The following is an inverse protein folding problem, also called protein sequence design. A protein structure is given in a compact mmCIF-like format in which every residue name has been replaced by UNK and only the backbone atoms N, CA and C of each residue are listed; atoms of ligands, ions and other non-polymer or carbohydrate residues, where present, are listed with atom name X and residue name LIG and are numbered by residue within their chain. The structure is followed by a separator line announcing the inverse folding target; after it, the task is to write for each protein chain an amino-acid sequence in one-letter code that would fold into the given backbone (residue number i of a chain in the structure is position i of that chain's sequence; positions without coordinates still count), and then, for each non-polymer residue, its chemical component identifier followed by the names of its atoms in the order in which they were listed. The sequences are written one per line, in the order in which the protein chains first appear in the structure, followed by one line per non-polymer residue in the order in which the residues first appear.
data_IF_380796522991
#
_entry.id   IF_380796522991
#
_cell.length_a   1.000
_cell.length_b   1.000
_cell.length_c   1.000
_cell.angle_alpha   90.00
_cell.angle_beta   90.00
_cell.angle_gamma   90.00
#
_symmetry.space_group_name_H-M   'P 1'
#
loop_
_entity.id
_entity.type
_entity.pdbx_description
1 polymer ?
#
# COMPACT_ATOMS: atom_id res chain seq x y z
N UNK A 1 -58.76 52.55 -37.22
CA UNK A 1 -57.84 51.43 -37.15
C UNK A 1 -57.64 50.77 -35.52
N UNK A 2 -58.51 51.10 -34.76
CA UNK A 2 -58.32 51.01 -33.38
C UNK A 2 -58.89 50.49 -32.38
N UNK A 3 -60.49 49.85 -33.21
CA UNK A 3 -61.26 49.10 -32.22
C UNK A 3 -61.21 47.08 -32.67
N UNK A 4 -60.75 46.97 -33.24
CA UNK A 4 -60.24 45.28 -33.76
C UNK A 4 -59.42 44.82 -32.60
N UNK A 5 -58.17 45.73 -32.54
CA UNK A 5 -57.09 44.96 -31.60
C UNK A 5 -57.05 45.27 -29.61
N UNK A 6 -58.48 45.82 -29.24
CA UNK A 6 -58.47 45.66 -28.29
C UNK A 6 -59.63 44.28 -28.00
N UNK A 7 -60.55 44.12 -28.93
CA UNK A 7 -61.40 43.12 -28.95
C UNK A 7 -60.86 41.61 -29.51
N UNK A 8 -59.47 41.67 -30.12
CA UNK A 8 -58.76 40.74 -29.96
C UNK A 8 -58.31 40.12 -28.61
N UNK A 9 -57.57 41.24 -27.57
CA UNK A 9 -57.10 40.75 -26.60
C UNK A 9 -57.75 40.73 -25.50
N UNK A 10 -59.37 40.95 -25.62
CA UNK A 10 -59.92 40.52 -24.61
C UNK A 10 -60.47 38.94 -24.89
N UNK A 11 -60.44 38.47 -26.18
CA UNK A 11 -60.83 37.17 -26.13
C UNK A 11 -59.69 36.13 -25.92
N UNK A 12 -58.12 36.58 -26.65
CA UNK A 12 -56.78 36.19 -25.99
C UNK A 12 -56.79 35.84 -24.51
N UNK A 13 -57.29 36.98 -23.35
CA UNK A 13 -57.71 36.80 -21.73
C UNK A 13 -58.68 35.57 -21.62
N UNK A 14 -59.37 35.89 -22.81
CA UNK A 14 -61.07 35.22 -21.62
C UNK A 14 -60.43 33.64 -22.42
N UNK A 15 -59.66 33.17 -23.18
CA UNK A 15 -59.26 32.10 -24.11
C UNK A 15 -58.48 31.46 -23.41
N UNK A 16 -57.63 31.88 -22.77
CA UNK A 16 -56.61 31.58 -21.65
C UNK A 16 -56.80 31.63 -20.57
N UNK A 17 -57.54 31.85 -19.62
CA UNK A 17 -58.08 31.79 -18.29
C UNK A 17 -59.22 30.46 -18.72
N UNK A 18 -60.25 30.22 -19.28
CA UNK A 18 -61.17 28.85 -20.11
C UNK A 18 -60.43 27.58 -20.63
N UNK A 19 -59.34 27.67 -21.18
CA UNK A 19 -58.16 26.15 -21.00
C UNK A 19 -57.65 25.63 -20.09
N UNK A 20 -56.82 26.85 -19.12
CA UNK A 20 -56.49 26.35 -17.92
C UNK A 20 -57.14 25.77 -16.65
N UNK A 21 -58.62 26.35 -17.16
CA UNK A 21 -59.45 25.85 -16.19
C UNK A 21 -60.03 24.08 -16.18
N UNK A 22 -59.68 24.09 -17.62
CA UNK A 22 -60.45 22.91 -18.19
C UNK A 22 -59.97 21.72 -18.42
N UNK A 23 -58.63 21.19 -17.72
CA UNK A 23 -57.43 20.46 -18.30
C UNK A 23 -57.11 19.84 -16.69
N UNK A 24 -57.54 20.04 -15.89
CA UNK A 24 -57.10 19.26 -14.14
C UNK A 24 -57.90 18.96 -13.47
N UNK A 25 -58.54 17.81 -13.83
CA UNK A 25 -59.56 16.78 -12.97
C UNK A 25 -59.04 16.26 -11.38
N UNK A 26 -58.95 17.84 -10.89
CA UNK A 26 -59.03 17.61 -9.10
C UNK A 26 -59.61 18.71 -8.57
N UNK A 27 -60.61 18.23 -8.08
CA UNK A 27 -61.58 19.44 -7.28
C UNK A 27 -60.80 20.52 -5.94
N UNK A 28 -60.36 20.50 -5.73
CA UNK A 28 -59.41 21.19 -5.01
C UNK A 28 -59.06 22.18 -5.39
N UNK A 29 -57.92 21.72 -6.97
CA UNK A 29 -56.92 22.90 -7.60
C UNK A 29 -58.23 23.22 -8.50
N UNK A 30 -59.26 22.47 -8.98
CA UNK A 30 -60.17 23.67 -9.72
C UNK A 30 -60.92 24.67 -8.75
N UNK A 31 -61.33 24.38 -7.39
CA UNK A 31 -61.71 25.36 -6.68
C UNK A 31 -60.88 26.72 -6.18
N UNK A 32 -58.93 26.13 -6.38
CA UNK A 32 -58.41 27.14 -6.21
C UNK A 32 -58.11 28.16 -7.25
N UNK A 33 -58.04 27.46 -8.74
CA UNK A 33 -58.06 27.97 -9.89
C UNK A 33 -59.19 29.49 -10.38
N UNK A 34 -60.60 28.70 -9.84
CA UNK A 34 -62.05 29.25 -9.86
C UNK A 34 -61.40 31.11 -8.95
N UNK A 35 -61.21 30.52 -7.63
CA UNK A 35 -60.62 31.51 -7.34
C UNK A 35 -59.66 32.99 -7.44
N UNK A 36 -58.49 32.11 -8.20
CA UNK A 36 -57.63 33.06 -8.66
C UNK A 36 -58.03 33.48 -9.93
N UNK A 37 -59.12 33.06 -10.61
CA UNK A 37 -59.47 33.50 -11.46
C UNK A 37 -60.30 34.88 -11.39
N UNK A 38 -61.15 34.45 -10.58
CA UNK A 38 -62.44 36.00 -10.22
C UNK A 38 -61.21 36.76 -9.46
N UNK A 39 -60.58 36.51 -8.79
CA UNK A 39 -59.26 37.98 -8.05
C UNK A 39 -58.72 37.91 -9.41
N UNK A 40 -58.29 37.72 -10.48
CA UNK A 40 -57.11 38.03 -11.56
C UNK A 40 -58.72 38.38 -12.88
N UNK A 41 -59.55 38.44 -12.98
CA UNK A 41 -60.89 38.81 -13.96
C UNK A 41 -61.04 40.41 -13.22
N UNK A 42 -60.84 40.51 -12.00
CA UNK A 42 -61.27 41.95 -11.27
C UNK A 42 -60.41 43.02 -11.11
N UNK A 43 -58.77 42.40 -12.15
CA UNK A 43 -57.64 43.07 -11.84
C UNK A 43 -57.63 44.25 -13.26
N UNK A 44 -57.15 45.34 -13.14
CA UNK A 44 -57.38 46.45 -14.10
C UNK A 44 -56.05 45.66 -14.86
N UNK A 45 -56.12 45.70 -16.10
CA UNK A 45 -55.48 45.32 -17.62
C UNK A 45 -54.03 45.45 -17.23
N UNK A 46 -53.84 46.90 -16.38
CA UNK A 46 -52.28 47.46 -16.45
C UNK A 46 -51.54 46.20 -15.30
N UNK A 47 -51.98 45.97 -14.04
CA UNK A 47 -51.48 44.92 -13.38
C UNK A 47 -51.00 44.09 -13.95
N UNK A 48 -52.15 43.51 -14.70
CA UNK A 48 -51.28 41.92 -15.80
C UNK A 48 -50.56 42.36 -16.08
N UNK A 49 -50.48 43.23 -17.22
CA UNK A 49 -48.96 43.86 -17.70
C UNK A 49 -48.07 43.56 -16.95
N UNK A 50 -47.77 44.00 -15.54
CA UNK A 50 -47.21 44.29 -14.55
C UNK A 50 -46.63 43.12 -13.97
N UNK A 51 -47.08 42.22 -14.01
CA UNK A 51 -47.39 40.58 -13.58
C UNK A 51 -46.34 39.60 -14.73
N UNK A 52 -47.10 40.21 -15.89
CA UNK A 52 -46.22 39.20 -17.13
C UNK A 52 -44.65 39.68 -17.54
N UNK A 53 -44.69 41.28 -17.30
CA UNK A 53 -43.43 41.82 -16.80
C UNK A 53 -42.44 41.23 -16.20
N UNK A 54 -42.89 41.19 -14.84
CA UNK A 54 -42.27 40.62 -13.64
C UNK A 54 -41.83 39.26 -13.85
N UNK A 55 -42.82 38.49 -14.01
CA UNK A 55 -41.97 37.25 -14.35
C UNK A 55 -41.02 37.38 -15.66
N UNK A 56 -41.42 37.34 -16.59
CA UNK A 56 -40.44 37.71 -17.66
C UNK A 56 -39.20 38.34 -17.11
N UNK A 57 -38.65 39.10 -16.61
CA UNK A 57 -37.71 40.04 -15.87
C UNK A 57 -37.09 38.72 -14.65
N UNK A 58 -37.84 38.07 -14.20
CA UNK A 58 -37.48 37.22 -13.20
C UNK A 58 -36.21 36.25 -13.24
N UNK A 59 -36.50 35.43 -14.82
CA UNK A 59 -35.77 34.04 -15.34
C UNK A 59 -34.41 34.83 -15.39
N UNK A 60 -34.38 35.70 -16.17
CA UNK A 60 -33.02 36.49 -16.58
C UNK A 60 -32.32 37.21 -15.44
N UNK A 61 -32.82 37.65 -14.50
CA UNK A 61 -32.39 38.07 -13.11
C UNK A 61 -32.08 37.10 -12.64
N UNK A 62 -32.75 35.75 -12.43
CA UNK A 62 -32.32 34.66 -11.12
C UNK A 62 -31.14 34.07 -12.34
N UNK A 63 -30.42 33.84 -13.24
CA UNK A 63 -29.68 33.67 -14.12
C UNK A 63 -28.30 34.31 -14.30
N UNK A 64 -28.44 35.68 -14.15
CA UNK A 64 -27.68 36.52 -13.46
C UNK A 64 -26.84 36.39 -12.56
N UNK A 65 -27.65 36.33 -11.32
CA UNK A 65 -27.42 36.45 -9.91
C UNK A 65 -26.64 35.01 -9.49
N UNK A 66 -27.12 33.88 -10.15
CA UNK A 66 -26.44 32.40 -9.88
C UNK A 66 -25.25 32.89 -10.80
N UNK A 67 -24.90 33.59 -12.01
CA UNK A 67 -23.67 33.23 -12.71
C UNK A 67 -22.78 34.65 -11.85
N UNK A 68 -23.11 35.36 -11.23
CA UNK A 68 -22.38 36.02 -10.57
C UNK A 68 -21.81 35.79 -9.17
N UNK A 69 -22.74 35.17 -8.35
CA UNK A 69 -22.64 34.60 -7.33
C UNK A 69 -21.83 33.37 -7.55
N UNK A 70 -21.85 32.35 -8.65
CA UNK A 70 -20.82 31.45 -8.86
C UNK A 70 -19.24 31.85 -9.23
N UNK A 71 -19.45 33.08 -9.33
CA UNK A 71 -17.97 33.60 -10.07
C UNK A 71 -17.24 34.41 -8.81
N UNK A 72 -18.07 34.79 -8.22
CA UNK A 72 -17.33 34.99 -7.02
C UNK A 72 -17.31 33.73 -5.51
N UNK A 73 -18.33 33.10 -5.51
CA UNK A 73 -18.01 32.52 -4.71
C UNK A 73 -16.53 31.55 -5.45
N UNK A 74 -16.29 31.39 -6.56
CA UNK A 74 -15.29 30.71 -6.72
C UNK A 74 -13.89 31.52 -6.70
N UNK A 75 -13.82 32.68 -7.17
CA UNK A 75 -12.85 33.64 -7.09
C UNK A 75 -12.33 33.61 -5.16
N UNK A 76 -13.58 33.29 -4.63
CA UNK A 76 -12.99 33.61 -2.89
C UNK A 76 -12.92 32.31 -2.32
N UNK A 77 -12.83 31.48 -3.40
CA UNK A 77 -12.60 30.30 -2.56
C UNK A 77 -10.91 29.72 -2.45
N UNK A 78 -10.88 29.41 -1.18
CA UNK A 78 -9.32 29.57 -0.72
C UNK A 78 -9.32 28.11 -0.82
N UNK A 79 -8.81 26.86 -1.46
CA UNK A 79 -8.67 25.22 -1.14
C UNK A 79 -8.47 25.51 0.74
N UNK A 80 -9.01 24.56 1.33
CA UNK A 80 -8.53 24.31 2.50
C UNK A 80 -7.17 23.81 2.32
N UNK A 81 -5.84 23.96 2.85
CA UNK A 81 -4.34 24.09 2.85
C UNK A 81 -4.33 22.45 2.80
N UNK A 82 -3.65 21.39 2.56
CA UNK A 82 -4.33 19.97 2.33
C UNK A 82 -2.40 20.06 2.94
N UNK A 83 -2.33 19.78 4.54
CA UNK A 83 -0.86 19.85 5.02
C UNK A 83 -0.82 18.20 5.02
N UNK A 84 -0.02 17.61 3.93
CA UNK A 84 0.28 16.28 3.44
C UNK A 84 1.45 16.26 5.15
N UNK A 85 1.50 16.08 6.38
CA UNK A 85 2.46 15.44 7.25
C UNK A 85 3.20 14.17 6.34
N UNK A 86 3.86 14.67 5.78
CA UNK A 86 4.88 12.99 5.73
C UNK A 86 4.96 12.29 7.02
N UNK A 87 4.59 11.14 7.25
CA UNK A 87 4.87 10.34 8.90
C UNK A 87 6.41 10.16 8.52
N UNK A 88 6.70 10.81 10.00
CA UNK A 88 8.16 10.72 10.61
C UNK A 88 8.70 9.06 10.82
N UNK A 89 9.44 8.40 9.91
CA UNK A 89 10.07 7.07 10.44
C UNK A 89 9.87 6.31 11.89
N UNK A 90 9.26 5.48 12.87
CA UNK A 90 9.62 5.04 13.33
C UNK A 90 11.06 4.51 13.79
N UNK A 91 11.45 4.41 14.74
CA UNK A 91 12.65 3.43 14.23
C UNK A 91 12.63 2.39 14.66
N UNK A 92 13.86 0.92 14.06
CA UNK A 92 13.40 -0.15 13.65
C UNK A 92 13.77 -0.83 14.92
N UNK A 93 13.33 -2.17 15.40
CA UNK A 93 13.79 -2.98 16.66
C UNK A 93 14.08 -4.04 16.35
N UNK A 94 15.50 -4.42 17.17
CA UNK A 94 16.10 -5.74 17.07
C UNK A 94 15.09 -6.46 18.43
N UNK A 95 14.55 -7.55 17.35
CA UNK A 95 13.23 -8.49 18.19
C UNK A 95 13.61 -9.40 18.87
N UNK A 96 14.99 -10.35 18.10
CA UNK A 96 16.13 -11.56 19.21
C UNK A 96 16.91 -11.45 18.35
N UNK A 97 17.91 -11.71 19.15
CA UNK A 97 19.22 -12.31 18.55
C UNK A 97 19.92 -13.37 19.45
N UNK A 98 20.60 -14.42 18.87
CA UNK A 98 20.61 -15.76 19.20
C UNK A 98 21.77 -16.37 18.65
N UNK A 99 23.20 -16.76 19.42
CA UNK A 99 24.15 -17.44 18.88
C UNK A 99 23.82 -18.83 19.10
N UNK A 100 24.06 -19.87 17.90
CA UNK A 100 23.85 -21.41 17.99
C UNK A 100 25.78 -22.18 17.46
N UNK A 101 25.71 -23.22 18.32
CA UNK A 101 26.80 -23.73 18.52
C UNK A 101 26.36 -25.17 17.23
N UNK A 102 27.31 -24.73 16.59
CA UNK A 102 27.16 -25.48 15.40
C UNK A 102 28.32 -26.78 15.49
N UNK A 103 29.68 -26.84 15.93
CA UNK A 103 29.93 -28.08 16.46
C UNK A 103 30.87 -28.06 17.71
N UNK A 104 32.01 -28.41 17.76
CA UNK A 104 33.40 -28.07 18.52
C UNK A 104 33.88 -26.79 18.27
N UNK A 105 33.92 -26.00 19.32
CA UNK A 105 34.62 -24.77 19.03
C UNK A 105 33.82 -24.08 17.75
N UNK A 106 33.12 -24.02 17.31
CA UNK A 106 32.28 -23.40 15.71
C UNK A 106 30.66 -22.99 16.46
N UNK A 107 30.28 -21.46 16.08
CA UNK A 107 29.43 -20.88 16.30
C UNK A 107 28.67 -20.22 15.01
N UNK A 108 27.28 -20.03 15.26
CA UNK A 108 26.85 -18.99 14.48
C UNK A 108 25.83 -18.19 15.07
N UNK A 109 25.29 -17.30 14.40
CA UNK A 109 24.12 -16.12 14.94
C UNK A 109 23.03 -15.61 14.57
N UNK A 110 21.82 -15.49 14.38
CA UNK A 110 20.83 -14.81 14.22
C UNK A 110 20.71 -13.57 15.00
N UNK A 111 20.45 -12.65 13.78
CA UNK A 111 19.69 -11.28 14.28
C UNK A 111 18.40 -11.06 13.11
N UNK A 112 17.05 -10.70 14.54
CA UNK A 112 16.11 -10.70 13.72
C UNK A 112 15.48 -8.89 13.82
N UNK A 113 15.35 -8.46 12.81
CA UNK A 113 15.45 -6.68 12.95
C UNK A 113 14.21 -6.71 12.38
N UNK A 114 12.91 -5.81 12.92
CA UNK A 114 11.52 -5.43 12.43
C UNK A 114 11.68 -3.72 11.73
N UNK A 115 10.71 -3.71 10.86
CA UNK A 115 10.10 -2.55 10.70
C UNK A 115 9.31 -2.34 10.38
N UNK A 116 8.41 -1.52 11.47
CA UNK A 116 7.08 -1.47 11.99
C UNK A 116 6.48 -0.44 10.92
N UNK A 117 7.65 0.30 9.77
CA UNK A 117 7.13 1.49 9.16
C UNK A 117 6.53 0.94 7.68
N UNK A 118 5.01 1.20 7.47
CA UNK A 118 4.29 1.17 6.00
C UNK A 118 4.89 0.78 4.94
N UNK A 119 5.36 1.89 4.25
CA UNK A 119 5.58 2.25 3.64
C UNK A 119 6.77 2.75 3.17
N UNK A 120 7.99 2.60 4.40
CA UNK A 120 9.33 3.24 4.34
C UNK A 120 10.11 2.29 4.83
N UNK A 121 11.47 1.37 4.03
CA UNK A 121 11.88 0.58 4.31
C UNK A 121 13.83 1.31 4.47
N UNK A 122 14.39 0.02 4.60
CA UNK A 122 16.14 1.01 4.84
C UNK A 122 16.70 0.12 3.38
N UNK A 123 17.08 0.77 2.36
CA UNK A 123 17.93 0.32 1.20
C UNK A 123 18.96 -0.40 1.36
N UNK A 124 20.16 0.73 2.89
CA UNK A 124 21.44 0.09 2.94
C UNK A 124 21.08 0.44 4.70
N UNK A 125 21.37 -0.55 5.47
CA UNK A 125 21.72 -0.62 6.77
C UNK A 125 23.08 -1.08 7.11
N UNK A 126 23.85 -0.25 7.43
CA UNK A 126 24.97 -0.70 7.81
C UNK A 126 25.20 -1.33 9.15
N UNK A 127 26.13 -2.51 9.65
CA UNK A 127 26.05 -3.04 10.67
C UNK A 127 27.04 -3.60 10.96
N UNK A 128 26.96 -4.24 12.46
CA UNK A 128 28.51 -4.33 12.90
C UNK A 128 27.93 -5.73 14.16
N UNK A 129 28.08 -6.89 13.96
CA UNK A 129 27.48 -7.68 14.91
C UNK A 129 29.36 -8.36 15.76
N UNK A 130 29.47 -8.29 16.81
CA UNK A 130 30.22 -8.82 17.49
C UNK A 130 30.31 -9.91 18.61
N UNK A 131 30.65 -11.21 18.35
CA UNK A 131 30.55 -12.12 19.16
C UNK A 131 31.29 -11.87 19.90
N UNK A 132 30.61 -12.00 21.52
CA UNK A 132 32.16 -11.81 22.74
C UNK A 132 31.90 -12.93 24.33
N UNK A 133 32.77 -13.20 24.80
CA UNK A 133 32.88 -14.23 26.15
C UNK A 133 31.82 -12.97 26.82
N UNK A 134 30.83 -13.56 28.40
CA UNK A 134 31.14 -13.27 29.27
C UNK A 134 31.78 -11.80 30.16
N UNK A 135 32.97 -11.65 29.87
CA UNK A 135 34.37 -11.04 30.27
C UNK A 135 34.11 -9.97 29.30
N UNK A 136 33.27 -9.58 28.22
CA UNK A 136 33.04 -8.52 26.94
C UNK A 136 34.53 -8.47 26.46
N UNK A 137 34.92 -9.54 26.26
CA UNK A 137 36.00 -9.95 25.00
C UNK A 137 35.54 -10.42 23.82
N UNK A 138 35.85 -9.67 22.46
CA UNK A 138 35.49 -9.84 21.37
C UNK A 138 36.11 -10.87 21.01
N UNK A 139 35.67 -11.94 19.95
CA UNK A 139 35.87 -13.28 20.27
C UNK A 139 36.06 -12.85 18.58
N UNK A 140 34.98 -12.09 18.24
CA UNK A 140 34.56 -11.79 17.08
C UNK A 140 33.97 -11.24 16.16
N UNK A 141 34.38 -10.15 15.22
CA UNK A 141 33.50 -9.05 14.34
C UNK A 141 33.42 -9.23 13.25
N UNK A 142 32.10 -8.85 12.81
CA UNK A 142 31.33 -9.40 11.49
C UNK A 142 30.52 -7.97 11.36
N UNK A 143 31.22 -7.18 10.15
CA UNK A 143 30.80 -5.76 10.13
C UNK A 143 30.07 -6.35 8.51
N UNK A 144 29.17 -5.45 8.34
CA UNK A 144 28.28 -5.63 7.00
C UNK A 144 27.50 -4.87 6.45
N UNK A 145 26.53 -4.80 5.38
CA UNK A 145 25.27 -4.10 4.49
C UNK A 145 24.60 -5.39 4.30
N UNK A 146 23.13 -4.91 4.61
CA UNK A 146 21.48 -5.49 4.45
C UNK A 146 20.83 -4.46 4.22
N UNK A 147 19.63 -4.61 3.62
CA UNK A 147 18.34 -3.82 3.65
C UNK A 147 16.89 -4.43 4.83
N UNK A 148 16.53 -3.56 4.83
CA UNK A 148 14.87 -3.72 5.14
C UNK A 148 13.48 -3.44 4.58
N UNK A 149 12.94 -4.24 4.23
CA UNK A 149 11.60 -3.70 3.50
C UNK A 149 10.74 -2.91 4.71
N UNK A 150 9.65 -2.09 4.16
CA UNK A 150 8.80 -2.17 4.69
C UNK A 150 7.93 -2.92 5.10
N UNK A 151 7.08 -2.33 6.58
CA UNK A 151 6.05 -3.44 7.44
C UNK A 151 6.57 -5.04 7.07
N UNK A 152 8.49 -5.44 7.42
CA UNK A 152 8.63 -6.77 7.29
C UNK A 152 9.82 -7.25 8.56
N UNK A 153 10.28 -8.02 8.52
CA UNK A 153 10.87 -8.68 9.67
C UNK A 153 12.29 -9.03 8.63
N UNK A 154 13.45 -8.76 9.07
CA UNK A 154 14.65 -9.20 8.44
C UNK A 154 15.36 -10.15 9.22
N UNK A 155 15.93 -11.39 8.47
CA UNK A 155 16.72 -12.12 9.47
C UNK A 155 17.87 -12.10 8.78
N UNK A 156 18.85 -12.01 9.50
CA UNK A 156 20.37 -11.71 9.66
C UNK A 156 20.93 -12.95 9.95
N UNK A 157 21.35 -13.62 9.47
CA UNK A 157 22.36 -15.19 9.79
C UNK A 157 23.82 -14.95 9.26
N UNK A 158 24.62 -14.59 10.42
CA UNK A 158 26.10 -14.71 10.71
C UNK A 158 26.44 -16.11 9.94
N UNK A 159 27.49 -16.25 9.67
CA UNK A 159 28.22 -17.35 8.38
C UNK A 159 29.04 -18.03 10.05
N UNK A 160 29.38 -19.54 10.08
CA UNK A 160 29.78 -20.48 10.65
C UNK A 160 31.43 -19.48 10.74
N UNK A 161 31.86 -19.08 11.71
CA UNK A 161 32.72 -19.43 12.66
C UNK A 161 33.49 -19.91 13.53
N UNK A 162 34.75 -20.21 13.99
CA UNK A 162 35.50 -21.18 14.96
C UNK A 162 36.36 -20.18 15.66
N UNK A 163 36.11 -20.78 16.63
CA UNK A 163 37.00 -20.17 18.14
C UNK A 163 36.89 -21.03 19.58
N UNK A 164 37.85 -21.29 19.71
CA UNK A 164 38.38 -22.26 21.28
C UNK A 164 37.55 -21.38 22.72
N UNK A 165 37.07 -20.21 22.74
CA UNK A 165 36.12 -19.17 23.64
C UNK A 165 34.90 -19.55 23.03
N UNK A 166 34.10 -20.13 23.66
CA UNK A 166 32.60 -20.30 23.55
C UNK A 166 31.90 -18.72 23.59
N UNK A 167 31.23 -18.36 22.58
CA UNK A 167 30.34 -17.03 22.56
C UNK A 167 29.40 -16.96 23.84
N UNK A 168 29.00 -16.30 24.28
CA UNK A 168 27.96 -15.67 25.41
C UNK A 168 26.83 -14.77 24.99
N UNK A 169 27.65 -13.56 24.04
CA UNK A 169 27.20 -12.51 23.84
C UNK A 169 26.72 -12.55 22.07
N UNK A 170 25.85 -11.72 21.57
CA UNK A 170 25.93 -11.03 20.35
C UNK A 170 25.59 -9.59 20.33
N UNK A 171 26.23 -8.63 20.53
CA UNK A 171 27.01 -7.25 20.09
C UNK A 171 25.72 -6.68 18.98
N UNK A 172 24.85 -6.49 18.85
CA UNK A 172 24.22 -6.31 16.79
C UNK A 172 24.18 -4.52 17.43
N UNK A 173 25.11 -3.84 16.80
CA UNK A 173 25.09 -2.32 15.99
C UNK A 173 24.95 -2.12 14.89
N UNK A 174 23.92 -1.07 14.43
CA UNK A 174 23.61 -0.32 13.51
C UNK A 174 24.56 1.23 13.18
N UNK A 175 24.65 1.68 12.07
CA UNK A 175 25.16 3.13 11.82
C UNK A 175 23.13 3.43 12.15
N UNK A 176 22.88 4.94 11.94
CA UNK A 176 21.66 5.44 11.97
C UNK A 176 20.61 5.27 10.46
N UNK A 177 19.88 4.63 10.27
CA UNK A 177 18.84 3.89 9.36
C UNK A 177 18.74 4.87 8.32
N UNK A 178 18.75 5.10 7.34
CA UNK A 178 18.40 5.75 6.03
C UNK A 178 17.25 5.14 5.73
N UNK A 179 15.98 5.87 6.07
CA UNK A 179 14.71 5.56 5.56
C UNK A 179 14.15 6.26 4.14
N UNK A 180 13.59 4.88 3.04
CA UNK A 180 13.31 5.61 1.95
C UNK A 180 11.88 4.79 1.50
N UNK A 181 10.74 5.78 1.10
CA UNK A 181 9.99 4.96 0.51
C UNK A 181 9.71 3.90 0.02
N UNK A 182 9.08 2.86 -0.56
CA UNK A 182 9.21 1.86 -0.93
C UNK A 182 8.77 2.20 -2.73
N UNK A 183 10.11 1.73 -3.48
CA UNK A 183 9.74 2.15 -4.88
C UNK A 183 8.11 1.89 -5.32
N UNK A 184 7.56 2.22 -6.70
CA UNK A 184 6.33 2.01 -6.99
C UNK A 184 6.55 0.79 -8.03
N UNK A 185 7.25 -0.06 -8.02
CA UNK A 185 6.99 -1.60 -8.99
C UNK A 185 5.81 -2.40 -8.52
N UNK A 186 5.48 -2.96 -9.78
CA UNK A 186 4.51 -3.71 -10.12
C UNK A 186 4.64 -4.92 -8.65
N UNK A 187 3.72 -5.51 -7.99
CA UNK A 187 3.61 -6.40 -7.23
C UNK A 187 4.18 -7.96 -7.37
N UNK A 188 5.15 -7.99 -6.53
CA UNK A 188 6.18 -9.16 -6.92
C UNK A 188 5.76 -10.40 -5.80
N UNK A 189 5.31 -11.31 -6.82
CA UNK A 189 4.66 -12.50 -6.28
C UNK A 189 5.69 -13.90 -6.85
N UNK A 190 6.06 -14.14 -5.16
CA UNK A 190 7.12 -15.23 -5.29
C UNK A 190 6.57 -16.57 -4.35
N UNK A 191 6.47 -17.60 -4.77
CA UNK A 191 5.66 -18.91 -3.86
C UNK A 191 7.14 -19.96 -4.03
N UNK A 192 6.44 -20.34 -2.69
CA UNK A 192 7.95 -21.30 -1.93
C UNK A 192 7.06 -22.72 -2.24
N UNK A 193 7.32 -23.41 -2.90
CA UNK A 193 6.86 -24.56 -3.43
C UNK A 193 7.72 -25.87 -2.92
N UNK A 194 6.90 -27.09 -2.49
CA UNK A 194 7.84 -28.23 -1.99
C UNK A 194 8.69 -28.12 -0.87
N UNK A 195 8.59 -26.87 0.21
CA UNK A 195 9.73 -27.10 1.29
C UNK A 195 9.64 -28.42 2.10
N UNK A 196 10.43 -29.37 2.42
CA UNK A 196 10.90 -30.22 2.98
C UNK A 196 12.37 -30.61 3.89
N UNK A 197 12.34 -30.80 4.38
CA UNK A 197 13.29 -31.41 5.87
C UNK A 197 13.38 -32.56 5.55
N UNK A 198 14.80 -33.12 5.22
CA UNK A 198 15.27 -34.31 5.16
C UNK A 198 16.09 -34.95 6.53
N UNK A 199 16.80 -36.17 6.58
CA UNK A 199 17.56 -36.59 7.26
C UNK A 199 18.66 -37.29 6.43
N UNK A 200 19.72 -37.38 5.27
CA UNK A 200 19.92 -38.14 4.85
C UNK A 200 21.45 -38.59 5.88
N UNK A 201 21.80 -39.83 5.85
CA UNK A 201 22.78 -40.35 6.52
C UNK A 201 22.61 -39.62 7.63
N UNK A 202 22.69 -39.03 8.42
CA UNK A 202 22.18 -38.36 9.71
C UNK A 202 23.00 -36.95 9.47
N UNK A 203 22.86 -36.15 8.31
CA UNK A 203 22.89 -34.94 7.95
C UNK A 203 21.61 -34.08 8.15
N UNK A 204 21.22 -33.07 8.23
CA UNK A 204 19.75 -32.39 7.99
C UNK A 204 19.69 -31.69 6.52
N UNK A 205 18.89 -32.05 5.72
CA UNK A 205 18.91 -30.94 4.33
C UNK A 205 17.64 -30.43 4.37
N UNK A 206 17.72 -29.22 4.27
CA UNK A 206 16.25 -28.83 3.77
C UNK A 206 16.31 -28.57 1.74
N UNK A 207 15.41 -28.71 1.32
CA UNK A 207 15.33 -28.14 -0.23
C UNK A 207 13.18 -27.73 -0.46
N UNK A 208 13.94 -27.21 -1.62
CA UNK A 208 12.40 -26.35 -2.15
C UNK A 208 12.36 -26.11 -3.54
N UNK A 209 11.39 -25.50 -4.08
CA UNK A 209 11.44 -24.99 -5.08
C UNK A 209 10.83 -23.30 -5.09
N UNK A 210 11.62 -22.40 -5.10
CA UNK A 210 10.93 -20.93 -5.58
C UNK A 210 10.49 -20.79 -6.59
N UNK A 211 9.50 -20.42 -6.81
CA UNK A 211 8.43 -19.80 -8.14
C UNK A 211 8.09 -18.38 -8.24
N UNK A 212 8.60 -18.03 -9.62
CA UNK A 212 8.55 -16.49 -9.93
C UNK A 212 7.30 -16.68 -10.75
N UNK A 213 5.95 -15.92 -9.54
CA UNK A 213 4.82 -15.70 -10.48
C UNK A 213 4.93 -14.36 -11.22
N UNK A 214 5.84 -13.43 -10.91
CA UNK A 214 6.02 -12.04 -11.90
C UNK A 214 6.52 -12.26 -12.85
N UNK A 215 5.95 -11.05 -13.86
CA UNK A 215 6.27 -11.01 -15.53
C UNK A 215 7.78 -10.36 -15.55
N UNK A 216 8.86 -10.49 -14.34
CA UNK A 216 10.59 -9.99 -14.43
C UNK A 216 11.23 -11.21 -13.91
N UNK A 217 12.46 -11.70 -14.38
CA UNK A 217 13.22 -11.72 -14.06
C UNK A 217 14.03 -10.95 -12.82
N UNK A 218 13.60 -12.35 -11.84
CA UNK A 218 14.67 -11.84 -10.23
C UNK A 218 15.60 -11.66 -10.67
N UNK A 219 16.82 -11.17 -10.01
CA UNK A 219 18.32 -11.41 -10.20
C UNK A 219 18.78 -11.89 -8.96
N UNK A 220 18.25 -11.67 -7.86
CA UNK A 220 18.76 -11.90 -6.31
C UNK A 220 17.64 -12.46 -5.58
N UNK A 221 17.45 -13.43 -5.14
CA UNK A 221 16.72 -13.88 -3.83
C UNK A 221 17.04 -14.41 -2.72
N UNK A 222 17.52 -13.71 -1.60
CA UNK A 222 17.82 -14.17 -0.02
C UNK A 222 16.74 -14.95 0.36
N UNK A 223 17.17 -16.14 0.87
CA UNK A 223 16.87 -17.45 1.71
C UNK A 223 17.01 -17.98 2.70
N UNK A 224 16.81 -17.21 3.69
CA UNK A 224 17.03 -17.19 5.51
C UNK A 224 16.52 -18.74 5.68
N UNK A 225 17.04 -19.65 6.00
CA UNK A 225 16.06 -21.01 6.45
C UNK A 225 16.57 -20.66 7.98
N UNK A 226 15.39 -21.46 9.08
CA UNK A 226 15.13 -21.47 10.09
C UNK A 226 15.07 -23.11 10.62
N UNK A 227 15.63 -23.69 11.41
CA UNK A 227 15.47 -25.44 11.88
C UNK A 227 14.55 -25.07 13.28
N UNK A 228 14.22 -25.45 13.10
CA UNK A 228 12.93 -25.62 14.48
C UNK A 228 12.98 -26.75 15.23
N UNK A 229 12.42 -27.34 16.78
CA UNK A 229 12.50 -27.91 17.41
C UNK A 229 10.81 -28.41 17.76
N UNK A 230 10.40 -29.30 18.48
CA UNK A 230 8.85 -29.51 18.74
C UNK A 230 8.39 -28.42 19.41
N UNK A 231 9.52 -28.03 20.02
CA UNK A 231 9.00 -26.76 21.42
C UNK A 231 8.90 -25.43 20.43
N UNK A 232 8.84 -25.66 19.40
CA UNK A 232 9.08 -24.15 18.43
C UNK A 232 10.13 -23.63 18.63
N UNK A 233 11.45 -23.72 18.92
CA UNK A 233 12.69 -23.10 19.57
C UNK A 233 13.82 -23.79 18.56
N UNK A 234 14.10 -22.40 17.95
CA UNK A 234 14.98 -22.29 16.75
C UNK A 234 16.40 -23.29 16.97
N UNK A 235 16.71 -24.20 16.84
CA UNK A 235 17.93 -25.02 16.60
C UNK A 235 18.79 -24.79 15.72
N UNK A 236 18.47 -24.39 14.42
CA UNK A 236 19.61 -24.13 13.44
C UNK A 236 18.98 -22.98 12.37
N UNK A 237 20.18 -22.29 11.84
CA UNK A 237 20.30 -20.93 11.32
C UNK A 237 21.06 -21.46 9.60
N UNK A 238 20.55 -21.01 8.77
CA UNK A 238 21.51 -21.02 7.07
C UNK A 238 20.46 -19.89 6.59
N UNK A 239 21.63 -19.40 5.88
CA UNK A 239 20.89 -18.35 4.14
C UNK A 239 21.97 -19.08 2.75
N UNK A 240 21.00 -18.85 2.30
CA UNK A 240 21.20 -19.30 0.90
C UNK A 240 20.64 -18.34 -0.60
N UNK A 241 20.99 -18.37 -1.32
CA UNK A 241 20.84 -17.34 -2.16
C UNK A 241 20.52 -18.07 -3.58
N UNK A 242 19.65 -17.72 -4.28
CA UNK A 242 18.78 -17.78 -6.27
C UNK A 242 19.18 -17.10 -6.50
N UNK A 243 19.97 -16.86 -7.83
CA UNK A 243 20.40 -16.26 -8.69
C UNK A 243 19.75 -16.30 -9.74
N UNK A 244 19.39 -15.27 -10.62
CA UNK A 244 18.53 -15.46 -12.19
C UNK A 244 17.15 -16.11 -12.72
N UNK A 245 16.12 -15.79 -11.35
CA UNK A 245 15.03 -16.87 -11.39
C UNK A 245 14.05 -15.84 -12.25
N UNK A 246 13.84 -16.53 -13.65
CA UNK A 246 12.85 -15.88 -14.58
C UNK A 246 11.64 -16.13 -14.58
N UNK A 247 10.57 -14.66 -15.32
CA UNK A 247 9.25 -15.11 -15.28
C UNK A 247 8.59 -16.52 -15.32
N UNK A 248 7.84 -16.80 -14.37
CA UNK A 248 7.21 -18.12 -14.34
C UNK A 248 8.90 -19.38 -14.21
N UNK A 249 9.31 -19.05 -13.70
CA UNK A 249 10.23 -19.99 -14.19
C UNK A 249 10.66 -20.86 -12.30
N UNK A 250 10.28 -21.96 -11.53
CA UNK A 250 10.87 -23.26 -10.61
C UNK A 250 12.43 -23.05 -10.55
N UNK A 251 13.41 -22.66 -9.57
CA UNK A 251 14.28 -22.96 -9.35
C UNK A 251 14.57 -23.64 -7.94
N UNK A 252 14.94 -24.54 -8.03
CA UNK A 252 14.91 -25.40 -6.99
C UNK A 252 16.11 -24.78 -6.26
N UNK A 253 16.36 -24.88 -4.86
CA UNK A 253 17.65 -24.97 -3.53
C UNK A 253 17.44 -26.44 -2.73
N UNK A 254 18.93 -26.53 -2.00
CA UNK A 254 19.18 -27.47 -1.32
C UNK A 254 20.14 -27.08 -0.54
N UNK A 255 19.71 -27.23 0.87
CA UNK A 255 21.17 -26.66 1.54
C UNK A 255 21.50 -28.31 2.70
N UNK A 256 22.21 -28.57 3.13
CA UNK A 256 22.99 -29.29 3.65
C UNK A 256 23.49 -28.94 5.06
N UNK A 257 22.88 -29.20 6.07
CA UNK A 257 23.67 -28.99 7.64
C UNK A 257 24.96 -30.15 7.37
N UNK A 258 26.18 -28.93 7.85
CA UNK A 258 27.57 -29.85 8.13
C UNK A 258 27.64 -30.89 9.62
N UNK A 259 26.61 -31.17 10.12
CA UNK A 259 26.39 -31.80 11.64
C UNK A 259 24.60 -31.98 11.36
N UNK A 260 24.80 -33.06 12.28
CA UNK A 260 23.37 -33.58 12.48
C UNK A 260 22.56 -32.39 13.23
N UNK A 261 21.18 -32.41 13.30
CA UNK A 261 20.60 -31.51 14.55
C UNK A 261 19.64 -32.09 14.81
N UNK A 262 19.59 -33.12 15.59
CA UNK A 262 18.46 -34.29 16.00
C UNK A 262 17.49 -34.01 16.21
N UNK A 263 16.97 -32.66 16.97
CA UNK A 263 15.84 -32.18 17.49
C UNK A 263 15.37 -31.12 16.78
N UNK A 264 15.44 -30.64 15.53
CA UNK A 264 14.88 -30.15 14.32
C UNK A 264 14.30 -31.26 13.44
N UNK A 265 12.70 -30.38 13.67
CA UNK A 265 11.57 -31.42 12.94
C UNK A 265 10.63 -30.61 12.16
N UNK A 266 10.99 -29.08 11.76
CA UNK A 266 10.72 -28.66 10.93
C UNK A 266 11.29 -27.49 10.41
N UNK A 267 11.44 -27.04 9.28
CA UNK A 267 12.63 -26.47 8.47
C UNK A 267 11.14 -24.96 8.14
N UNK A 268 11.19 -23.91 8.08
CA UNK A 268 11.10 -22.44 8.54
C UNK A 268 12.15 -21.79 6.51
N UNK A 269 11.57 -21.43 5.58
CA UNK A 269 12.36 -21.11 4.66
C UNK A 269 11.77 -19.58 4.06
N UNK A 270 12.14 -18.18 4.23
CA UNK A 270 11.78 -16.98 3.80
C UNK A 270 12.11 -16.69 2.58
N UNK A 271 11.36 -15.97 1.68
CA UNK A 271 11.83 -15.31 0.65
C UNK A 271 12.50 -13.78 0.99
N UNK A 272 13.27 -13.20 0.54
CA UNK A 272 13.73 -11.93 0.61
C UNK A 272 14.26 -11.32 -0.49
N UNK A 273 13.71 -10.33 -1.32
CA UNK A 273 14.14 -9.47 -2.23
C UNK A 273 14.43 -7.74 -2.01
N UNK A 274 16.01 -7.70 -2.29
CA UNK A 274 16.16 -5.86 -1.90
C UNK A 274 15.61 -5.10 -3.34
N UNK A 275 14.09 -5.07 -3.19
CA UNK A 275 13.26 -3.79 -3.94
C UNK A 275 13.75 -2.85 -4.11
N UNK A 276 14.99 -2.13 -3.49
CA UNK A 276 15.54 -0.67 -3.21
C UNK A 276 16.72 -1.24 -4.38
N UNK A 277 17.52 -2.08 -4.37
CA UNK A 277 18.28 -2.63 -5.22
C UNK A 277 18.36 -2.06 -6.65
N UNK A 278 18.70 -1.22 -7.50
CA UNK A 278 18.50 -0.94 -8.88
C UNK A 278 19.03 -1.88 -9.85
N UNK A 279 18.12 -2.73 -10.60
CA UNK A 279 18.20 -3.52 -11.55
C UNK A 279 17.99 -4.87 -11.00
N UNK A 280 16.97 -5.23 -9.53
CA UNK A 280 16.88 -6.21 -9.06
C UNK A 280 15.81 -7.07 -9.79
N UNK A 281 14.91 -6.18 -10.65
CA UNK A 281 13.74 -6.59 -11.63
C UNK A 281 14.75 -6.25 -12.98
N UNK A 282 14.64 -7.60 -13.78
CA UNK A 282 14.86 -7.33 -15.11
C UNK A 282 14.41 -7.80 -16.07
N UNK A 283 14.46 -7.66 -17.27
CA UNK A 283 13.48 -8.43 -18.64
C UNK A 283 14.24 -9.35 -19.04
N UNK A 284 13.14 -10.51 -19.35
CA UNK A 284 14.17 -12.09 -19.47
C UNK A 284 15.14 -11.61 -21.15
N UNK A 285 15.14 -10.43 -21.69
CA UNK A 285 16.05 -10.40 -23.01
C UNK A 285 16.70 -10.02 -22.18
N UNK A 286 17.26 -8.87 -20.88
CA UNK A 286 18.21 -8.56 -20.09
C UNK A 286 19.34 -10.05 -19.29
N UNK A 287 18.24 -10.85 -18.84
CA UNK A 287 18.70 -11.57 -17.95
C UNK A 287 19.62 -13.12 -19.14
N UNK A 288 18.98 -12.55 -20.81
CA UNK A 288 19.91 -13.77 -21.71
C UNK A 288 21.23 -13.33 -22.05
N UNK A 289 21.47 -11.93 -21.41
CA UNK A 289 22.86 -11.34 -21.21
C UNK A 289 24.00 -11.90 -20.20
N UNK A 290 23.57 -12.79 -19.12
CA UNK A 290 24.26 -13.07 -18.38
C UNK A 290 24.15 -14.61 -18.11
#
# INVERSE_FOLDING_TARGET
MKFADIAWLNYCKNVIIWEMAFKIKNEQVEDWMLLISDRFSTLKIGYWYSLVVALAAALPLFLFLKYSFSSVFISQYQPPEVVTVRPQPQPIKLVDHKIFELSQNSYSGLVRIRNINLEQGIPELIFTAEFKTFGNTAITKVSGKTFVLPASEKILVFSKFTSDQTPELLDFKFEEPKFRYKPQLPPLNLELERVSIENPNGTIAVSGGIKNLSPFTIKQIYLPMLLYDSSNRIVGVNSTTVNLVKSSEVRTFRYIWPKSIPEAVRAEVTSEVNLFESGILITDEQAQRF
#
